data_IF_170819318724
#
_entry.id   IF_170819318724
#
_cell.length_a   1.000
_cell.length_b   1.000
_cell.length_c   1.000
_cell.angle_alpha   90.00
_cell.angle_beta   90.00
_cell.angle_gamma   90.00
#
_symmetry.space_group_name_H-M   'P 1'
#
loop_
_entity.id
_entity.type
_entity.pdbx_description
1 polymer ?
#
# COMPACT_ATOMS: atom_id res chain seq x y z
N UNK A 1 27.84 27.61 39.88
CA UNK A 1 27.00 27.90 39.52
C UNK A 1 26.98 26.96 38.64
N UNK A 2 25.63 25.85 38.10
CA UNK A 2 25.15 24.89 37.39
C UNK A 2 25.08 25.43 36.16
N UNK A 3 25.46 25.56 35.05
CA UNK A 3 25.27 26.18 34.03
C UNK A 3 23.82 25.20 33.02
N UNK A 4 22.38 25.96 33.40
CA UNK A 4 21.14 25.71 33.36
C UNK A 4 20.85 25.36 32.47
N UNK A 5 21.23 26.47 31.29
CA UNK A 5 21.37 26.65 29.68
C UNK A 5 21.78 25.38 29.21
N UNK A 6 22.88 24.45 29.88
CA UNK A 6 23.15 23.57 28.78
C UNK A 6 22.36 22.06 29.13
N UNK A 7 21.55 21.97 30.25
CA UNK A 7 20.62 21.10 30.36
C UNK A 7 19.28 21.13 29.24
N UNK A 8 18.74 23.00 29.61
CA UNK A 8 17.64 23.02 28.51
C UNK A 8 18.00 22.26 26.97
N UNK A 9 18.69 22.42 26.03
CA UNK A 9 19.55 22.30 25.02
C UNK A 9 19.25 20.78 24.93
N UNK A 10 19.64 20.15 25.88
CA UNK A 10 19.56 18.65 26.06
C UNK A 10 18.38 18.04 25.48
N UNK A 11 17.39 18.48 26.43
CA UNK A 11 15.26 18.39 26.47
C UNK A 11 15.04 18.60 25.29
N UNK A 12 15.26 19.38 24.45
CA UNK A 12 14.74 19.99 23.57
C UNK A 12 15.25 18.79 21.90
N UNK A 13 16.54 18.53 22.39
CA UNK A 13 16.69 17.14 20.96
C UNK A 13 16.42 16.32 21.09
N UNK A 14 15.43 15.86 22.53
CA UNK A 14 15.01 14.75 22.21
C UNK A 14 13.53 14.51 21.49
N UNK A 15 13.01 15.51 20.62
CA UNK A 15 11.46 15.22 20.61
C UNK A 15 11.63 15.29 19.23
N UNK A 16 12.60 15.01 18.13
CA UNK A 16 12.56 14.97 16.80
C UNK A 16 12.62 13.72 16.14
N UNK A 17 10.56 13.08 16.79
CA UNK A 17 10.22 12.16 16.14
C UNK A 17 10.29 11.89 14.65
N UNK A 18 11.13 11.10 13.89
CA UNK A 18 10.79 11.15 12.56
C UNK A 18 9.80 9.88 12.32
N UNK A 19 8.40 10.45 12.11
CA UNK A 19 7.50 9.50 11.96
C UNK A 19 7.63 9.37 10.25
N UNK A 20 7.90 7.90 9.93
CA UNK A 20 8.35 7.04 8.61
C UNK A 20 6.47 6.55 8.28
N UNK A 21 5.83 7.52 7.58
CA UNK A 21 4.92 6.89 7.40
C UNK A 21 5.25 5.87 5.97
N UNK A 22 4.68 4.80 6.31
CA UNK A 22 4.72 3.92 5.29
C UNK A 22 3.79 4.45 3.72
N UNK A 23 4.62 4.72 2.22
CA UNK A 23 3.94 5.12 1.27
C UNK A 23 2.44 4.15 1.04
N UNK A 24 1.29 4.37 0.77
CA UNK A 24 0.26 3.83 0.41
C UNK A 24 -0.52 4.53 -0.59
N UNK A 25 0.15 3.77 -1.76
CA UNK A 25 0.17 3.97 -2.98
C UNK A 25 -0.49 2.75 -3.60
N UNK A 26 -1.64 2.75 -4.58
CA UNK A 26 -2.29 1.81 -5.30
C UNK A 26 -2.65 1.80 -7.21
N UNK A 27 -2.11 0.89 -7.72
CA UNK A 27 -1.61 0.80 -8.72
C UNK A 27 -2.60 -0.69 -9.34
N UNK A 28 -3.03 -1.13 -10.60
CA UNK A 28 -3.66 -1.97 -11.26
C UNK A 28 -2.58 -2.68 -12.07
N UNK A 29 -2.22 -4.05 -11.82
CA UNK A 29 -2.49 -4.80 -12.95
C UNK A 29 -3.16 -6.16 -14.01
N UNK A 30 -3.36 -7.00 -14.98
CA UNK A 30 -3.86 -7.92 -15.90
C UNK A 30 -3.54 -8.96 -16.21
N UNK A 31 -2.57 -9.21 -15.38
CA UNK A 31 -1.83 -11.02 -15.43
C UNK A 31 -1.77 -11.07 -14.29
N UNK A 32 -2.21 -12.01 -13.54
CA UNK A 32 -2.30 -12.59 -12.18
C UNK A 32 -1.30 -14.01 -12.50
N UNK A 33 -1.09 -14.37 -12.97
CA UNK A 33 -0.44 -16.04 -13.02
C UNK A 33 0.88 -15.73 -14.23
N UNK A 34 1.87 -16.90 -14.17
CA UNK A 34 2.34 -16.91 -12.41
C UNK A 34 2.51 -15.80 -11.59
N UNK A 35 2.17 -16.05 -10.42
CA UNK A 35 2.14 -15.19 -9.11
C UNK A 35 3.36 -16.07 -8.20
N UNK A 36 4.38 -14.57 -7.57
CA UNK A 36 5.14 -15.05 -6.40
C UNK A 36 4.87 -16.26 -5.55
N UNK A 37 3.92 -15.73 -5.17
CA UNK A 37 3.63 -16.55 -3.51
C UNK A 37 3.36 -18.45 -4.26
N UNK A 38 2.19 -18.40 -5.53
CA UNK A 38 1.36 -19.64 -5.86
C UNK A 38 1.87 -20.44 -6.90
N UNK A 39 2.90 -19.86 -7.82
CA UNK A 39 3.52 -20.60 -9.16
C UNK A 39 1.57 -20.25 -9.93
N UNK A 40 1.46 -21.12 -10.32
CA UNK A 40 0.45 -21.37 -11.86
C UNK A 40 -1.02 -21.33 -11.19
N UNK A 41 -1.01 -21.40 -10.03
CA UNK A 41 -2.57 -21.43 -9.37
C UNK A 41 -3.09 -20.49 -9.80
N UNK A 42 -4.28 -20.24 -10.01
CA UNK A 42 -5.65 -19.04 -10.23
C UNK A 42 -6.44 -19.37 -8.53
N UNK A 43 -5.91 -17.76 -8.33
CA UNK A 43 -7.06 -17.18 -6.95
C UNK A 43 -7.82 -16.62 -7.10
N UNK A 44 -8.24 -16.21 -8.63
CA UNK A 44 -9.29 -15.51 -8.95
C UNK A 44 -8.83 -14.11 -9.21
N UNK A 45 -10.04 -12.84 -8.72
CA UNK A 45 -9.86 -11.72 -9.84
C UNK A 45 -9.95 -10.63 -8.01
N UNK A 46 -10.15 -11.25 -6.75
CA UNK A 46 -9.56 -10.20 -5.52
C UNK A 46 -8.36 -10.53 -5.31
N UNK A 47 -7.70 -9.69 -5.90
CA UNK A 47 -6.02 -10.46 -5.77
C UNK A 47 -5.52 -9.34 -5.65
N UNK A 48 -4.40 -9.12 -5.09
CA UNK A 48 -3.05 -7.97 -5.48
C UNK A 48 -1.52 -8.60 -5.34
N UNK A 49 -0.83 -8.10 -6.14
CA UNK A 49 1.29 -7.56 -5.66
C UNK A 49 1.45 -7.33 -4.68
N UNK A 50 2.31 -7.72 -3.87
CA UNK A 50 2.62 -6.61 -2.50
C UNK A 50 3.80 -5.94 -3.51
N UNK A 51 3.98 -4.81 -2.90
CA UNK A 51 5.43 -3.83 -3.73
C UNK A 51 6.21 -4.23 -2.47
N UNK A 52 7.62 -3.67 -3.07
CA UNK A 52 8.76 -3.83 -1.77
C UNK A 52 8.75 -3.55 -0.56
N UNK A 53 8.00 -2.45 -0.32
CA UNK A 53 7.60 -1.64 1.16
C UNK A 53 6.76 -2.68 1.85
N UNK A 54 5.67 -3.69 1.66
CA UNK A 54 5.06 -4.51 2.09
C UNK A 54 5.42 -6.16 1.67
N UNK A 55 6.06 -6.30 0.52
CA UNK A 55 6.51 -8.20 0.17
C UNK A 55 7.40 -8.36 1.41
N UNK A 56 8.11 -8.29 2.30
CA UNK A 56 8.80 -8.41 3.89
C UNK A 56 9.03 -9.95 2.65
N UNK A 57 9.85 -10.35 1.85
CA UNK A 57 10.65 -11.91 1.46
C UNK A 57 9.01 -12.92 1.31
N UNK A 58 7.92 -12.37 1.33
CA UNK A 58 7.15 -13.26 1.00
C UNK A 58 6.17 -13.40 1.92
N UNK A 59 6.57 -12.80 3.23
CA UNK A 59 6.14 -12.97 4.75
C UNK A 59 4.26 -12.78 4.43
N UNK A 60 4.03 -12.06 3.46
CA UNK A 60 2.85 -11.24 3.13
C UNK A 60 1.94 -12.03 2.21
N UNK A 61 2.51 -13.25 1.60
CA UNK A 61 1.64 -13.94 0.77
C UNK A 61 0.31 -14.89 1.84
N UNK A 62 -0.81 -14.74 0.57
CA UNK A 62 -1.87 -15.45 1.34
C UNK A 62 -2.60 -14.35 2.30
N UNK A 63 -2.08 -13.51 3.26
CA UNK A 63 -2.82 -12.64 3.86
C UNK A 63 -3.86 -11.93 2.91
N UNK A 64 -4.95 -11.73 3.78
CA UNK A 64 -6.02 -10.86 3.35
C UNK A 64 -5.67 -9.33 3.55
N UNK A 65 -6.27 -8.62 3.01
CA UNK A 65 -6.33 -6.51 3.15
C UNK A 65 -7.67 -6.18 2.35
N UNK A 66 -7.88 -5.23 3.46
CA UNK A 66 -8.95 -4.49 3.04
C UNK A 66 -8.56 -2.85 2.44
N UNK A 67 -9.04 -2.65 1.63
CA UNK A 67 -8.01 -1.45 0.76
C UNK A 67 -9.12 -0.47 0.35
N UNK A 68 -9.13 0.82 0.78
CA UNK A 68 -10.09 1.90 0.27
C UNK A 68 -9.04 2.84 -0.14
N UNK A 69 -9.74 3.81 -1.42
CA UNK A 69 -9.00 4.90 -2.03
C UNK A 69 -9.26 6.09 -1.17
N UNK A 70 -8.31 6.89 -1.03
CA UNK A 70 -8.32 7.80 -0.56
C UNK A 70 -8.50 9.31 -0.99
N UNK A 71 -7.87 9.27 -2.42
CA UNK A 71 -8.01 10.56 -3.01
C UNK A 71 -6.75 10.50 -4.24
N UNK A 72 -6.83 11.22 -4.81
CA UNK A 72 -5.94 11.23 -6.31
C UNK A 72 -4.74 11.73 -5.93
N UNK A 73 -3.56 10.53 -6.82
CA UNK A 73 -2.20 10.78 -6.84
C UNK A 73 -2.19 11.49 -8.00
N UNK A 74 -2.82 11.82 -8.93
CA UNK A 74 -2.45 12.55 -10.49
C UNK A 74 -3.67 13.17 -10.83
N UNK A 75 -3.26 14.14 -11.67
CA UNK A 75 -4.39 15.11 -12.28
C UNK A 75 -6.00 14.45 -12.32
N UNK A 76 -6.09 13.35 -12.17
CA UNK A 76 -7.32 12.87 -12.33
C UNK A 76 -8.36 13.11 -11.14
N UNK A 77 -9.35 13.90 -11.61
CA UNK A 77 -10.73 14.54 -10.55
C UNK A 77 -11.07 13.42 -9.63
N UNK A 78 -11.59 12.76 -8.56
CA UNK A 78 -12.47 12.00 -7.85
C UNK A 78 -12.45 11.00 -8.23
N UNK A 79 -11.25 10.47 -8.27
CA UNK A 79 -10.67 9.09 -8.56
C UNK A 79 -11.72 7.59 -8.03
N UNK A 80 -12.20 8.22 -6.36
CA UNK A 80 -12.64 7.21 -5.44
C UNK A 80 -13.79 7.39 -5.92
N UNK A 81 -14.48 5.61 -5.45
CA UNK A 81 -16.02 5.44 -5.80
C UNK A 81 -16.57 5.02 -4.21
N UNK A 82 -15.76 5.39 -2.97
CA UNK A 82 -16.40 5.63 -1.69
C UNK A 82 -16.06 3.88 -1.27
N UNK A 83 -16.12 3.10 -2.17
CA UNK A 83 -15.95 1.81 -1.84
C UNK A 83 -14.74 1.31 -1.18
N UNK A 84 -14.66 0.44 -0.37
CA UNK A 84 -13.47 -0.94 -0.21
C UNK A 84 -13.70 -2.21 -0.35
N UNK A 85 -12.44 -2.59 -0.36
CA UNK A 85 -12.40 -3.71 -1.21
C UNK A 85 -11.36 -4.81 -0.62
N UNK A 86 -11.74 -6.05 0.08
CA UNK A 86 -11.04 -6.98 0.72
C UNK A 86 -10.21 -7.56 -0.81
N UNK A 87 -8.38 -8.24 -0.42
CA UNK A 87 -7.89 -8.52 -1.43
C UNK A 87 -7.38 -9.53 -0.70
N UNK A 88 -6.83 -10.49 -1.43
CA UNK A 88 -5.56 -11.62 -1.02
C UNK A 88 -4.41 -10.99 -1.75
N UNK A 89 -3.56 -10.88 -1.03
CA UNK A 89 -1.58 -11.11 -1.68
C UNK A 89 -1.36 -12.55 -2.21
N UNK A 90 -0.95 -12.21 -3.40
CA UNK A 90 -0.46 -13.27 -4.13
C UNK A 90 0.65 -13.21 -4.96
N UNK A 91 1.25 -12.03 -4.98
CA UNK A 91 2.49 -11.70 -5.76
C UNK A 91 2.87 -10.85 -5.35
N UNK A 92 4.52 -10.18 -5.96
CA UNK A 92 5.48 -9.50 -5.92
C UNK A 92 5.34 -8.14 -7.09
N UNK A 93 5.62 -7.43 -6.88
CA UNK A 93 5.90 -6.34 -7.78
C UNK A 93 7.08 -5.41 -7.54
N UNK A 94 8.34 -6.10 -8.15
CA UNK A 94 9.65 -5.58 -7.53
C UNK A 94 10.25 -4.50 -8.23
N UNK A 95 10.43 -3.54 -7.41
CA UNK A 95 11.06 -2.22 -8.10
C UNK A 95 8.83 -1.31 -8.68
N UNK A 96 8.32 -1.82 -7.95
CA UNK A 96 6.87 -1.02 -8.57
C UNK A 96 6.70 0.17 -7.38
N UNK A 97 6.60 1.52 -7.61
CA UNK A 97 6.49 2.68 -7.12
C UNK A 97 5.19 2.18 -6.14
N UNK A 98 4.08 1.70 -6.80
CA UNK A 98 2.67 1.18 -5.23
C UNK A 98 3.53 0.13 -4.03
N UNK A 99 2.56 0.21 -3.02
CA UNK A 99 2.67 -0.70 -1.90
C UNK A 99 1.93 -2.10 -2.34
N UNK A 100 0.48 -1.38 -2.93
CA UNK A 100 -0.09 -2.80 -3.25
C UNK A 100 -0.48 -2.80 -4.97
N UNK A 101 -0.54 -3.64 -5.81
CA UNK A 101 -0.71 -3.07 -7.16
C UNK A 101 -2.16 -3.83 -7.12
N UNK A 102 -3.11 -3.66 -7.17
CA UNK A 102 -4.38 -4.38 -7.41
C UNK A 102 -4.55 -5.57 -8.50
N UNK A 103 -5.09 -6.18 -8.83
CA UNK A 103 -6.00 -6.74 -9.63
C UNK A 103 -6.93 -5.54 -10.87
N UNK A 104 -6.83 -5.53 -11.67
CA UNK A 104 -7.77 -4.89 -12.57
C UNK A 104 -9.19 -4.29 -12.13
N UNK A 105 -9.62 -5.82 -11.44
CA UNK A 105 -11.45 -5.60 -10.89
C UNK A 105 -11.28 -5.28 -9.47
N UNK A 106 -10.37 -5.29 -8.48
CA UNK A 106 -10.27 -4.78 -7.23
C UNK A 106 -10.06 -3.44 -7.14
N UNK A 107 -8.86 -2.78 -8.47
CA UNK A 107 -8.92 -1.45 -8.62
C UNK A 107 -10.32 -0.73 -9.08
N UNK A 108 -10.82 -1.16 -9.68
CA UNK A 108 -12.64 -0.69 -10.43
C UNK A 108 -13.30 -0.26 -8.99
N UNK A 109 -12.90 -1.59 -8.23
CA UNK A 109 -14.18 -1.70 -6.91
C UNK A 109 -13.78 -0.13 -6.62
N UNK A 110 -12.40 0.30 -6.32
CA UNK A 110 -12.31 1.48 -5.62
C UNK A 110 -12.42 2.71 -6.06
N UNK A 111 -11.91 2.57 -7.17
CA UNK A 111 -11.03 3.86 -8.28
C UNK A 111 -11.68 3.61 -9.66
N UNK A 112 -11.43 4.74 -10.22
CA UNK A 112 -12.02 4.63 -12.00
C UNK A 112 -10.87 4.28 -12.40
N UNK A 113 -10.44 3.35 -13.08
CA UNK A 113 -9.20 2.90 -13.93
C UNK A 113 -7.99 3.80 -14.67
N UNK A 114 -9.16 4.89 -15.29
CA UNK A 114 -8.22 6.16 -15.74
C UNK A 114 -6.90 7.10 -14.89
N UNK A 115 -7.77 6.64 -13.56
CA UNK A 115 -6.41 7.31 -12.75
C UNK A 115 -5.18 6.94 -13.03
N UNK A 116 -5.17 5.25 -12.88
CA UNK A 116 -4.15 4.09 -12.76
C UNK A 116 -3.23 4.02 -11.72
N UNK A 117 -3.60 5.49 -10.91
CA UNK A 117 -2.56 5.39 -9.74
C UNK A 117 -3.30 6.34 -8.69
N UNK A 118 -3.36 5.82 -7.59
CA UNK A 118 -4.20 6.33 -6.42
C UNK A 118 -3.59 6.66 -5.45
N UNK A 119 -3.67 6.76 -4.22
CA UNK A 119 -3.75 7.13 -2.58
C UNK A 119 -4.62 6.04 -2.14
N UNK A 120 -4.05 5.45 -0.77
CA UNK A 120 -5.38 4.61 -0.61
C UNK A 120 -4.57 4.19 1.01
N UNK A 121 -5.63 3.84 1.74
CA UNK A 121 -5.45 2.98 3.02
C UNK A 121 -6.02 1.90 2.76
N UNK A 122 -4.35 1.06 3.49
CA UNK A 122 -5.25 -0.48 3.49
C UNK A 122 -4.74 -1.05 4.94
N UNK A 123 -5.46 -2.04 5.46
CA UNK A 123 -5.41 -2.67 6.51
C UNK A 123 -5.14 -4.42 6.72
N UNK A 124 -4.52 -5.05 7.28
CA UNK A 124 -4.73 -6.46 6.98
C UNK A 124 -6.16 -7.03 7.65
N UNK A 125 -6.83 -7.67 7.12
CA UNK A 125 -8.13 -8.28 7.57
C UNK A 125 -7.86 -9.07 8.63
N UNK A 126 -8.41 -8.96 9.67
CA UNK A 126 -8.71 -9.82 11.02
C UNK A 126 -8.97 -11.34 11.19
#
# INVERSE_FOLDING_TARGET
MVNYSLFFVVMVACLISFASATPRIATFYTKYVPSACFGNQDHGKMITAAGDALWDNGTVCGKMFTVTCTGPRNPVPHPCTGKSVTVKIIDHCPGCPSTIDLSQEAFTIIANPVAGIINVDYKQYA
#
